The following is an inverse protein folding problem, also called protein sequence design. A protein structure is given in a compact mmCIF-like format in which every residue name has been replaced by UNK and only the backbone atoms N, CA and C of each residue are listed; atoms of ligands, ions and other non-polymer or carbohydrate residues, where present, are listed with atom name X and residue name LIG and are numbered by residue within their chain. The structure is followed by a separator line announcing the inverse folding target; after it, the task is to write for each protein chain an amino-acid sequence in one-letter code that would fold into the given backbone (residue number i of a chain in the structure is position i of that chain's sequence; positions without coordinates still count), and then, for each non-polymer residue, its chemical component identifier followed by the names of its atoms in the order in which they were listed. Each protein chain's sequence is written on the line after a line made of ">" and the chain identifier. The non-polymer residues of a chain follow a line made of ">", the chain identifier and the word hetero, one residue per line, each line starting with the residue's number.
data_IF_275587886053
#
_entry.id   IF_275587886053
#
_cell.length_a   1.000
_cell.length_b   1.000
_cell.length_c   1.000
_cell.angle_alpha   90.00
_cell.angle_beta   90.00
_cell.angle_gamma   90.00
#
_symmetry.space_group_name_H-M   'P 1'
#
loop_
_entity.id
_entity.type
_entity.pdbx_description
1 polymer ?
#
# COMPACT_ATOMS: atom_id res chain seq x y z
N UNK A 1 -2.83 3.60 -4.86
CA UNK A 1 -3.04 1.83 -5.10
C UNK A 1 -4.01 1.23 -5.18
N UNK A 2 -4.26 0.85 -6.59
CA UNK A 2 -5.54 0.74 -6.93
C UNK A 2 -6.36 -1.08 -6.24
N UNK A 3 -4.67 -1.96 -6.04
CA UNK A 3 -5.12 -3.19 -4.87
C UNK A 3 -4.97 -3.26 -3.85
N UNK A 4 -5.19 -1.99 -3.26
CA UNK A 4 -4.71 -1.80 -1.46
C UNK A 4 -6.07 -2.59 -1.00
N UNK A 5 -5.51 -3.59 -0.06
CA UNK A 5 -6.57 -3.93 0.93
C UNK A 5 -6.45 -3.57 2.07
N UNK A 6 -7.62 -3.19 3.14
CA UNK A 6 -7.73 -3.06 4.49
C UNK A 6 -8.91 -3.10 5.09
N UNK A 7 -8.63 -4.91 5.77
CA UNK A 7 -9.98 -5.24 6.25
C UNK A 7 -10.59 -4.34 7.59
N UNK A 8 -9.80 -3.62 8.03
CA UNK A 8 -10.18 -3.38 9.56
C UNK A 8 -11.26 -2.25 9.06
N UNK A 9 -10.82 -1.50 8.15
CA UNK A 9 -12.14 -0.18 7.46
C UNK A 9 -11.95 -0.22 5.94
N UNK A 10 -13.15 -0.25 5.38
CA UNK A 10 -13.67 -0.45 4.09
C UNK A 10 -13.48 1.21 3.47
N UNK A 11 -13.71 2.19 4.20
CA UNK A 11 -13.41 3.94 4.01
C UNK A 11 -11.99 3.86 3.46
N UNK A 12 -11.12 3.53 4.93
CA UNK A 12 -9.90 3.59 4.55
C UNK A 12 -9.35 2.90 3.29
N UNK A 13 -10.00 2.06 3.14
CA UNK A 13 -10.10 0.75 1.82
C UNK A 13 -9.81 1.06 0.55
N UNK A 14 -11.49 2.38 0.64
CA UNK A 14 -11.50 2.96 -0.95
C UNK A 14 -11.00 4.82 -0.70
N UNK A 15 -10.11 4.63 0.34
CA UNK A 15 -9.09 5.90 0.38
C UNK A 15 -8.05 5.56 -0.45
N UNK A 16 -7.34 4.80 0.41
CA UNK A 16 -5.82 3.75 -0.74
C UNK A 16 -6.15 3.84 -1.63
N UNK A 17 -7.13 3.66 -2.75
CA UNK A 17 -7.45 2.98 -3.93
C UNK A 17 -7.43 4.21 -4.47
N UNK A 18 -8.50 5.04 -3.99
CA UNK A 18 -8.98 6.50 -4.29
C UNK A 18 -7.69 7.36 -5.11
N UNK A 19 -7.51 8.73 -5.31
CA UNK A 19 -6.56 9.95 -5.17
C UNK A 19 -6.12 10.36 -4.29
N UNK A 20 -6.60 10.22 -3.31
CA UNK A 20 -6.57 11.37 -2.36
C UNK A 20 -5.23 10.59 -1.43
N UNK A 21 -4.91 12.15 -1.05
CA UNK A 21 -3.62 11.90 -0.47
C UNK A 21 -2.91 12.01 1.26
N UNK A 22 -4.29 12.20 1.93
CA UNK A 22 -3.98 12.26 3.13
C UNK A 22 -5.54 12.05 3.59
N UNK A 23 -6.36 10.64 4.84
CA UNK A 23 -7.01 10.92 5.38
C UNK A 23 -7.37 10.74 6.84
N UNK A 24 -8.34 11.86 7.11
CA UNK A 24 -8.35 11.61 8.73
C UNK A 24 -9.45 10.66 9.21
N UNK A 25 -9.09 9.89 9.99
CA UNK A 25 -10.12 8.45 10.35
C UNK A 25 -10.51 9.04 11.61
N UNK A 26 -12.10 9.14 11.82
CA UNK A 26 -12.12 9.59 13.31
C UNK A 26 -12.86 8.22 13.23
N UNK A 27 -11.90 7.16 14.15
CA UNK A 27 -12.65 5.92 14.63
C UNK A 27 -13.69 6.19 15.72
N UNK A 28 -15.02 5.57 15.36
CA UNK A 28 -16.37 5.76 16.21
C UNK A 28 -15.66 5.15 18.03
N UNK A 29 -15.06 5.57 18.66
CA UNK A 29 -13.81 5.02 19.81
C UNK A 29 -14.73 5.37 20.45
N UNK A 30 -16.13 4.57 21.17
CA UNK A 30 -16.83 4.20 22.24
C UNK A 30 -15.37 3.34 23.69
N UNK A 31 -14.44 3.05 23.23
CA UNK A 31 -13.71 2.14 23.59
C UNK A 31 -12.44 2.48 23.82
N UNK A 32 -11.73 3.30 22.81
CA UNK A 32 -10.37 3.95 23.25
C UNK A 32 -10.33 4.76 24.83
N UNK A 33 -9.67 4.69 26.07
CA UNK A 33 -9.66 5.61 26.88
C UNK A 33 -8.63 6.30 27.07
N UNK A 34 -7.90 6.43 26.14
CA UNK A 34 -6.46 6.48 26.34
C UNK A 34 -5.43 7.61 24.81
N UNK A 35 -4.67 8.15 25.18
CA UNK A 35 -4.29 8.62 24.04
C UNK A 35 -2.63 7.34 23.36
N UNK A 36 -2.47 6.62 24.22
CA UNK A 36 -1.71 5.46 24.61
C UNK A 36 -2.31 4.56 23.24
N UNK A 37 -3.47 3.98 23.72
CA UNK A 37 -4.19 3.12 22.77
C UNK A 37 -4.33 3.54 21.55
N UNK A 38 -4.70 4.98 21.10
CA UNK A 38 -4.38 5.70 19.70
C UNK A 38 -3.30 4.86 19.05
N UNK A 39 -2.30 5.79 19.38
CA UNK A 39 -0.65 5.52 19.37
C UNK A 39 -0.42 3.81 18.80
N UNK A 40 -0.83 2.58 19.74
CA UNK A 40 -0.52 1.51 19.61
C UNK A 40 -1.52 0.91 18.43
N UNK A 41 -2.93 1.40 18.17
CA UNK A 41 -3.97 1.28 17.27
C UNK A 41 -2.97 1.77 15.57
N UNK A 42 -2.12 3.02 15.74
CA UNK A 42 -1.77 3.46 14.38
C UNK A 42 -0.53 3.00 14.16
N UNK A 43 -0.19 2.55 15.30
CA UNK A 43 1.35 1.60 15.32
C UNK A 43 1.23 0.28 14.51
N UNK A 44 0.09 -0.44 15.12
CA UNK A 44 -0.50 -1.48 14.50
C UNK A 44 -0.91 -1.91 13.25
N UNK A 45 -1.77 -0.37 12.38
CA UNK A 45 -2.48 -0.32 11.00
C UNK A 45 -1.14 -0.09 10.15
N UNK A 46 0.31 0.46 10.67
CA UNK A 46 1.03 0.68 9.87
C UNK A 46 2.42 -0.28 9.33
N UNK A 47 2.09 -1.26 10.91
CA UNK A 47 3.25 -2.53 10.57
C UNK A 47 1.87 -3.73 10.24
N UNK A 48 1.37 -4.09 9.96
CA UNK A 48 0.79 -5.14 10.10
C UNK A 48 -0.32 -5.29 8.78
N UNK A 49 -0.84 -3.94 8.25
CA UNK A 49 -2.27 -3.88 7.50
C UNK A 49 -1.76 -3.43 6.19
N UNK A 50 -0.56 -3.18 5.83
CA UNK A 50 -0.01 -2.77 4.41
C UNK A 50 0.18 -3.63 3.48
N UNK A 51 -1.31 -4.51 3.29
CA UNK A 51 -1.17 -5.28 1.80
C UNK A 51 -1.85 -4.47 0.30
N UNK A 52 -0.59 -4.76 -0.54
CA UNK A 52 -0.82 -3.49 -1.76
C UNK A 52 -0.88 -2.33 -1.66
N UNK A 53 -0.17 -1.37 -0.33
CA UNK A 53 -0.40 0.03 -0.02
C UNK A 53 1.13 0.35 0.70
N UNK A 54 1.19 1.60 0.56
CA UNK A 54 1.85 2.27 1.40
C UNK A 54 1.39 3.48 1.82
N UNK A 55 1.33 3.73 3.39
CA UNK A 55 1.20 4.73 4.13
C UNK A 55 1.49 4.92 5.56
N UNK A 56 1.51 6.13 6.51
CA UNK A 56 2.11 6.47 7.30
C UNK A 56 0.68 6.57 8.07
N UNK A 57 0.96 6.27 9.38
CA UNK A 57 -0.29 6.88 10.14
C UNK A 57 0.45 7.72 11.52
N UNK A 58 -0.52 8.81 11.80
CA UNK A 58 0.25 9.78 12.63
C UNK A 58 -1.63 9.88 13.56
N UNK A 59 -1.01 9.53 14.92
CA UNK A 59 -2.25 9.45 15.66
C UNK A 59 -2.38 11.08 16.11
N UNK A 60 -3.84 11.90 16.69
CA UNK A 60 -3.94 13.11 17.14
C UNK A 60 -4.74 13.16 18.12
N UNK A 61 -5.21 13.82 19.07
CA UNK A 61 -5.96 14.24 20.03
C UNK A 61 -6.53 15.34 19.83
N UNK A 62 -7.81 15.78 19.26
CA UNK A 62 -8.24 17.14 18.94
C UNK A 62 -9.74 17.13 19.87
N UNK A 63 -9.76 18.52 20.43
CA UNK A 63 -11.04 18.28 21.30
C UNK A 63 -11.69 16.83 22.14
N UNK A 64 -10.79 16.26 22.70
CA UNK A 64 -11.31 15.45 23.19
C UNK A 64 -11.66 13.78 22.78
N UNK A 65 -11.70 13.77 21.02
CA UNK A 65 -11.67 13.17 20.14
C UNK A 65 -10.19 12.68 19.29
N UNK A 66 -10.83 11.25 19.25
CA UNK A 66 -8.78 10.56 18.57
C UNK A 66 -9.32 10.74 17.49
N UNK A 67 -8.16 10.82 16.75
CA UNK A 67 -8.42 10.95 15.16
C UNK A 67 -7.02 10.50 14.89
N UNK A 68 -7.04 9.49 13.80
CA UNK A 68 -5.65 8.70 12.80
C UNK A 68 -5.39 9.19 11.75
N UNK A 69 -4.58 10.17 11.53
CA UNK A 69 -4.45 10.70 9.99
C UNK A 69 -3.91 10.04 9.54
N UNK A 70 -4.34 9.20 8.13
CA UNK A 70 -3.48 8.39 7.52
C UNK A 70 -3.13 9.59 6.01
N UNK A 71 -1.93 8.83 5.72
CA UNK A 71 -1.25 9.30 4.48
C UNK A 71 -0.52 8.70 3.27
N UNK A 72 -1.00 8.60 2.53
CA UNK A 72 -0.34 7.61 1.38
C UNK A 72 1.33 7.89 1.17
N UNK A 73 2.56 7.24 1.04
CA UNK A 73 3.90 7.30 0.40
C UNK A 73 3.96 6.75 -1.28
N UNK A 74 4.83 7.42 -1.05
CA UNK A 74 5.41 6.87 -2.61
C UNK A 74 5.78 5.58 -2.87
N UNK A 75 6.22 4.52 -1.81
CA UNK A 75 7.32 3.66 -1.42
C UNK A 75 6.34 2.28 -2.39
N UNK A 76 5.11 2.47 -1.92
CA UNK A 76 4.16 1.60 -2.89
C UNK A 76 4.70 1.48 -4.81
N UNK A 77 4.38 2.78 -5.03
CA UNK A 77 4.79 3.07 -6.66
C UNK A 77 5.89 3.25 -6.99
N UNK A 78 7.20 3.40 -6.22
CA UNK A 78 8.81 3.16 -6.67
C UNK A 78 8.96 1.75 -6.71
N UNK A 79 8.46 0.80 -5.92
CA UNK A 79 8.40 -0.70 -5.63
C UNK A 79 8.06 -1.24 -6.96
N UNK A 80 6.86 -0.66 -7.22
CA UNK A 80 5.97 -1.59 -8.42
C UNK A 80 6.92 -0.92 -9.60
N UNK A 81 7.10 0.57 -9.64
CA UNK A 81 8.16 0.86 -10.54
C UNK A 81 9.29 -0.03 -11.19
N UNK A 82 10.02 -0.23 -10.23
CA UNK A 82 11.17 -1.15 -10.09
C UNK A 82 10.86 -2.37 -10.17
N UNK A 83 9.98 -3.36 -10.33
CA UNK A 83 9.20 -4.67 -10.37
C UNK A 83 8.95 -4.41 -11.93
N UNK A 84 7.69 -3.51 -12.31
CA UNK A 84 7.49 -3.45 -13.98
C UNK A 84 9.12 -3.76 -14.57
N UNK A 85 10.09 -2.75 -14.30
CA UNK A 85 11.45 -2.15 -15.52
C UNK A 85 11.92 -3.55 -15.16
N UNK A 86 12.19 -4.45 -13.80
CA UNK A 86 12.56 -5.99 -13.63
C UNK A 86 11.95 -6.99 -15.12
N UNK A 87 11.03 -6.94 -14.93
CA UNK A 87 9.71 -7.61 -15.58
C UNK A 87 10.24 -7.42 -17.22
N UNK A 88 9.90 -5.57 -17.69
CA UNK A 88 10.36 -5.67 -18.98
C UNK A 88 11.95 -6.55 -19.66
N UNK A 89 12.97 -6.36 -19.06
CA UNK A 89 14.27 -6.87 -19.18
C UNK A 89 13.62 -8.55 -19.35
N UNK A 90 13.30 -9.10 -18.39
CA UNK A 90 13.21 -10.51 -17.99
C UNK A 90 12.48 -10.93 -19.34
N UNK A 91 11.12 -10.15 -19.61
CA UNK A 91 10.52 -10.33 -21.17
C UNK A 91 11.28 -10.12 -22.40
N UNK A 92 12.14 -9.18 -22.52
CA UNK A 92 13.15 -8.92 -23.22
C UNK A 92 13.91 -9.93 -23.65
N UNK A 93 14.85 -10.98 -22.59
CA UNK A 93 15.70 -11.60 -22.18
C UNK A 93 14.92 -13.31 -23.11
N UNK A 94 13.40 -13.27 -22.67
CA UNK A 94 12.98 -14.32 -22.43
C UNK A 94 12.32 -14.65 -24.09
N UNK A 95 11.66 -13.00 -24.92
CA UNK A 95 11.98 -12.91 -26.65
C UNK A 95 13.04 -13.08 -27.27
N UNK A 96 14.08 -12.35 -26.47
CA UNK A 96 15.38 -13.25 -27.43
C UNK A 96 15.79 -14.62 -27.57
N UNK A 97 15.27 -15.04 -26.04
CA UNK A 97 16.11 -16.55 -26.32
C UNK A 97 15.08 -17.56 -26.92
N UNK A 98 13.34 -17.53 -26.48
CA UNK A 98 12.30 -18.03 -27.75
C UNK A 98 12.50 -17.91 -29.02
N UNK A 99 12.50 -16.48 -29.68
CA UNK A 99 13.09 -16.39 -30.57
C UNK A 99 14.28 -16.90 -31.68
N UNK A 100 15.24 -17.63 -30.89
CA UNK A 100 16.34 -18.20 -31.17
C UNK A 100 16.56 -19.42 -32.01
N UNK A 101 15.49 -20.25 -32.00
CA UNK A 101 15.25 -21.70 -32.54
C UNK A 101 14.56 -21.79 -33.71
N UNK A 102 14.80 -20.70 -34.27
CA UNK A 102 14.22 -20.86 -35.99
C UNK A 102 15.91 -20.93 -36.96
N UNK A 103 16.87 -21.62 -36.67
CA UNK A 103 17.76 -21.82 -37.41
C UNK A 103 19.05 -23.27 -37.42
N UNK A 104 18.73 -23.98 -38.16
CA UNK A 104 19.62 -25.34 -38.25
C UNK A 104 19.20 -26.70 -38.24
N UNK A 105 17.56 -27.32 -38.74
CA UNK A 105 17.68 -28.47 -39.14
C UNK A 105 16.79 -28.47 -40.50
N UNK A 106 17.97 -28.86 -41.58
CA UNK A 106 18.41 -29.08 -42.71
C UNK A 106 19.30 -29.91 -43.18
N UNK A 107 19.26 -30.70 -43.32
CA UNK A 107 20.19 -32.05 -44.13
C UNK A 107 21.14 -31.71 -44.26
#
# INVERSE_FOLDING_TARGET
>A
MPDATFPENTEVQTFLRGAGMAMKVKKGLRKLKSFQDVTNCAAKWTRESQVNASFETVPSCTNADVVVTITKTRKWFDERQRKLELYKEELKQLKEQCGGDTRGSDN
#
